data_IF_367941640234
#
_entry.id   IF_367941640234
#
_cell.length_a   1.000
_cell.length_b   1.000
_cell.length_c   1.000
_cell.angle_alpha   90.00
_cell.angle_beta   90.00
_cell.angle_gamma   90.00
#
_symmetry.space_group_name_H-M   'P 1'
#
loop_
_entity.id
_entity.type
_entity.pdbx_description
1 polymer ?
#
# COMPACT_ATOMS: atom_id res chain seq x y z
N UNK A 1 -4.78 6.72 -11.22
CA UNK A 1 -4.43 5.30 -11.02
C UNK A 1 -4.65 4.68 -10.29
N UNK A 2 -4.95 3.36 -10.67
CA UNK A 2 -5.07 2.49 -9.75
C UNK A 2 -4.04 1.40 -9.35
N UNK A 3 -4.01 0.76 -8.05
CA UNK A 3 -2.98 -0.23 -8.03
C UNK A 3 -3.55 -0.82 -7.16
N UNK A 4 -3.18 -2.53 -7.44
CA UNK A 4 -3.71 -3.60 -6.69
C UNK A 4 -2.38 -4.13 -6.17
N UNK A 5 -2.93 -5.04 -4.90
CA UNK A 5 -2.34 -5.80 -4.07
C UNK A 5 -1.72 -4.74 -2.98
N UNK A 6 -2.19 -3.67 -2.78
CA UNK A 6 -1.61 -2.22 -1.58
C UNK A 6 -1.48 -2.83 -0.56
N UNK A 7 -2.27 -4.09 0.18
CA UNK A 7 -2.13 -4.38 1.73
C UNK A 7 -0.92 -5.53 1.74
N UNK A 8 -0.57 -5.90 0.97
CA UNK A 8 0.34 -7.29 0.69
C UNK A 8 0.53 -7.87 2.00
N UNK A 9 -0.79 -8.88 1.91
CA UNK A 9 -0.89 -10.15 2.90
C UNK A 9 -1.27 -9.19 4.14
N UNK A 10 -1.06 -8.09 4.68
CA UNK A 10 -1.29 -7.17 5.98
C UNK A 10 -0.02 -6.92 6.68
N UNK A 11 0.63 -7.67 5.37
CA UNK A 11 2.19 -7.08 5.83
C UNK A 11 2.63 -5.38 5.68
N UNK A 12 1.92 -4.84 5.02
CA UNK A 12 2.46 -3.30 5.06
C UNK A 12 1.79 -2.88 6.45
N UNK A 13 1.00 -3.46 7.54
CA UNK A 13 0.71 -3.19 8.53
C UNK A 13 1.87 -3.64 9.72
N UNK A 14 2.06 -5.06 9.64
CA UNK A 14 2.85 -5.57 9.99
C UNK A 14 3.79 -6.24 9.65
N UNK A 15 5.19 -5.07 9.40
CA UNK A 15 6.49 -6.22 8.19
C UNK A 15 7.16 -7.17 8.81
N UNK A 16 6.86 -7.14 10.24
CA UNK A 16 7.31 -8.48 11.12
C UNK A 16 7.21 -9.87 11.07
N UNK A 17 5.74 -10.06 10.60
CA UNK A 17 4.89 -11.09 10.47
C UNK A 17 4.93 -11.44 9.00
N UNK A 18 5.96 -10.71 8.08
CA UNK A 18 6.26 -11.48 6.50
C UNK A 18 7.29 -12.42 7.41
N UNK A 19 7.41 -12.97 6.17
CA UNK A 19 9.03 -14.21 5.92
C UNK A 19 9.88 -13.18 6.02
N UNK A 20 11.08 -13.84 6.66
CA UNK A 20 12.26 -12.45 6.63
C UNK A 20 12.92 -12.26 5.21
N UNK A 21 13.00 -12.57 4.15
CA UNK A 21 13.52 -12.48 2.53
C UNK A 21 12.09 -11.28 2.46
N UNK A 22 10.92 -11.01 2.67
CA UNK A 22 10.04 -10.12 2.40
C UNK A 22 9.59 -9.29 3.41
N UNK A 23 9.93 -9.06 4.36
CA UNK A 23 10.32 -7.56 5.12
C UNK A 23 10.58 -6.54 4.49
N UNK A 24 12.05 -6.29 3.81
CA UNK A 24 12.15 -5.14 2.86
C UNK A 24 11.00 -4.91 2.29
N UNK A 25 10.24 -5.69 1.35
CA UNK A 25 9.62 -5.52 0.36
C UNK A 25 7.88 -4.95 0.85
N UNK A 26 7.66 -5.42 2.43
CA UNK A 26 6.52 -5.16 2.88
C UNK A 26 6.70 -3.81 3.57
N UNK A 27 8.42 -3.37 4.18
CA UNK A 27 8.35 -2.00 4.61
C UNK A 27 8.51 -1.12 3.16
N UNK A 28 8.82 -1.16 1.77
CA UNK A 28 8.72 -0.55 0.42
C UNK A 28 7.40 -0.51 0.83
N UNK A 29 6.49 -1.40 0.37
CA UNK A 29 4.59 -0.99 0.39
C UNK A 29 4.03 -0.31 1.11
N UNK A 30 4.72 -0.31 2.37
CA UNK A 30 4.01 0.38 3.85
C UNK A 30 4.10 1.94 3.48
N UNK A 31 5.38 2.27 2.61
CA UNK A 31 6.11 3.59 2.73
C UNK A 31 5.78 4.44 1.30
N UNK A 32 5.15 3.47 0.50
CA UNK A 32 5.01 3.45 -0.75
C UNK A 32 3.58 4.03 -0.69
N UNK A 33 2.30 3.20 -0.09
CA UNK A 33 1.38 3.56 0.50
C UNK A 33 0.85 4.93 1.22
N UNK A 34 2.01 5.11 1.93
CA UNK A 34 1.75 6.08 2.93
C UNK A 34 1.96 7.52 2.62
N UNK A 35 3.01 7.51 1.50
CA UNK A 35 3.66 8.70 0.06
C UNK A 35 2.23 9.06 -1.12
N UNK A 36 1.92 7.77 -0.82
CA UNK A 36 0.58 7.77 -2.11
C UNK A 36 -0.70 8.54 -1.34
N UNK A 37 -0.99 7.81 0.05
CA UNK A 37 -1.93 8.27 0.65
C UNK A 37 -1.87 9.99 1.00
N UNK A 38 -0.82 10.74 0.91
CA UNK A 38 -0.29 11.80 1.45
C UNK A 38 0.56 12.65 0.50
N UNK A 39 0.34 12.28 -0.71
CA UNK A 39 0.73 13.26 -2.09
C UNK A 39 0.09 14.25 -2.73
N UNK A 40 0.05 15.16 -2.66
CA UNK A 40 -0.39 16.90 -2.33
C UNK A 40 -1.43 16.36 -4.27
N UNK A 41 -0.72 16.16 -5.14
CA UNK A 41 -1.90 15.98 -6.42
C UNK A 41 -2.62 14.80 -6.55
N UNK A 42 -2.75 13.71 -5.48
CA UNK A 42 -3.79 12.72 -5.44
C UNK A 42 -4.74 12.87 -4.55
N UNK A 43 -6.36 12.49 -4.78
CA UNK A 43 -6.85 12.17 -3.99
C UNK A 43 -6.42 10.51 -3.80
N UNK A 44 -6.13 10.01 -3.00
CA UNK A 44 -6.08 8.70 -2.68
C UNK A 44 -7.29 7.78 -2.02
N UNK A 45 -8.19 7.03 -2.60
CA UNK A 45 -8.70 6.12 -1.22
C UNK A 45 -7.70 4.79 -1.22
N UNK A 46 -8.16 3.75 -0.19
CA UNK A 46 -8.28 2.55 -0.29
C UNK A 46 -9.30 1.37 -0.02
N UNK A 47 -9.30 0.94 -0.94
CA UNK A 47 -10.66 -0.01 -0.93
C UNK A 47 -10.22 -1.69 -0.09
N UNK A 48 -10.83 -2.10 0.75
CA UNK A 48 -10.57 -3.60 1.32
C UNK A 48 -11.22 -4.31 0.57
N UNK A 49 -11.05 -4.87 -0.95
CA UNK A 49 -11.33 -5.66 -2.16
C UNK A 49 -9.99 -6.42 -2.48
N UNK A 50 -10.44 -7.83 -2.42
CA UNK A 50 -9.11 -8.58 -2.60
C UNK A 50 -7.76 -8.17 -1.61
N UNK A 51 -6.63 -7.86 -2.39
CA UNK A 51 -5.45 -7.74 -1.20
C UNK A 51 -4.95 -6.72 -1.06
N UNK A 52 -6.18 -5.56 -0.97
CA UNK A 52 -6.42 -4.18 -1.11
C UNK A 52 -5.73 -3.31 -2.10
N UNK A 53 -6.59 -2.49 -2.98
CA UNK A 53 -7.12 -1.59 -4.15
C UNK A 53 -6.55 -0.07 -3.55
N UNK A 54 -5.47 0.74 -3.98
CA UNK A 54 -5.70 1.55 -3.91
C UNK A 54 -6.02 2.37 -5.45
N UNK A 55 -6.98 3.62 -5.16
CA UNK A 55 -7.78 4.09 -6.32
C UNK A 55 -6.96 6.00 -6.26
N UNK A 56 -6.31 6.10 -6.87
CA UNK A 56 -5.51 7.91 -6.56
C UNK A 56 -6.28 8.35 -8.03
N UNK A 57 -7.28 9.32 -7.47
CA UNK A 57 -7.72 10.40 -8.34
C UNK A 57 -6.69 12.01 -8.40
N UNK A 58 -6.17 11.77 -9.78
CA UNK A 58 -5.45 13.27 -9.57
C UNK A 58 -6.02 14.59 -9.32
N UNK A 59 -5.86 15.76 -8.76
CA UNK A 59 -6.39 16.89 -8.77
C UNK A 59 -6.10 17.82 -9.67
#
# INVERSE_FOLDING_TARGET
MVVDNVLFKGWTYEPSEAPKRLQPLAKKMASFNEWLLKHPQFKTTIHPIGDGMAVAIKQ
#
